data_IF_857164703538
#
_entry.id   IF_857164703538
#
_cell.length_a   1.000
_cell.length_b   1.000
_cell.length_c   1.000
_cell.angle_alpha   90.00
_cell.angle_beta   90.00
_cell.angle_gamma   90.00
#
_symmetry.space_group_name_H-M   'P 1'
#
loop_
_entity.id
_entity.type
_entity.pdbx_description
1 polymer ?
#
# COMPACT_ATOMS: atom_id res chain seq x y z
N UNK A 1 -23.76 -18.00 -10.77
CA UNK A 1 -23.96 -17.31 -9.21
C UNK A 1 -24.42 -15.58 -9.55
N UNK A 2 -25.10 -15.41 -8.84
CA UNK A 2 -25.80 -14.12 -8.26
C UNK A 2 -24.41 -13.67 -7.23
N UNK A 3 -23.89 -12.75 -7.79
CA UNK A 3 -22.71 -11.40 -7.08
C UNK A 3 -23.79 -11.11 -5.86
N UNK A 4 -22.65 -11.30 -4.58
CA UNK A 4 -23.04 -10.92 -3.39
C UNK A 4 -21.99 -9.50 -3.01
N UNK A 5 -22.30 -8.42 -2.42
CA UNK A 5 -21.68 -7.77 -1.96
C UNK A 5 -21.26 -8.08 -0.47
N UNK A 6 -19.64 -8.01 -0.48
CA UNK A 6 -19.43 -8.41 1.35
C UNK A 6 -19.05 -6.83 1.35
N UNK A 7 -18.57 -6.39 1.13
CA UNK A 7 -18.28 -4.98 1.71
C UNK A 7 -19.42 -3.94 1.17
N UNK A 8 -20.14 -2.74 1.40
CA UNK A 8 -20.53 -1.67 0.93
C UNK A 8 -19.80 -0.81 1.14
N UNK A 9 -20.62 0.39 0.37
CA UNK A 9 -19.29 2.08 0.30
C UNK A 9 -19.25 2.41 2.17
N UNK A 10 -20.34 2.18 2.47
CA UNK A 10 -20.02 2.72 4.28
C UNK A 10 -19.49 1.61 4.99
N UNK A 11 -18.91 0.64 4.85
CA UNK A 11 -18.41 -0.75 5.14
C UNK A 11 -16.42 -0.28 5.13
N UNK A 12 -16.80 0.18 3.83
CA UNK A 12 -15.09 0.18 3.38
C UNK A 12 -14.53 2.09 3.80
N UNK A 13 -15.35 2.62 4.29
CA UNK A 13 -14.89 3.90 4.45
C UNK A 13 -14.84 3.76 6.04
N UNK A 14 -15.59 2.85 6.77
CA UNK A 14 -15.25 2.81 8.78
C UNK A 14 -14.11 1.69 8.34
N UNK A 15 -13.57 1.10 7.75
CA UNK A 15 -12.84 0.11 7.17
C UNK A 15 -11.07 1.01 7.37
N UNK A 16 -11.29 2.33 6.71
CA UNK A 16 -9.92 2.61 5.70
C UNK A 16 -10.07 3.78 7.25
N UNK A 17 -10.98 4.29 7.57
CA UNK A 17 -10.76 5.13 8.61
C UNK A 17 -10.12 4.29 10.26
N UNK A 18 -10.56 3.12 10.59
CA UNK A 18 -9.96 2.60 11.47
C UNK A 18 -8.49 1.88 10.95
N UNK A 19 -8.15 1.51 9.58
CA UNK A 19 -6.78 1.10 9.23
C UNK A 19 -5.83 2.45 9.40
N UNK A 20 -6.40 4.09 9.59
CA UNK A 20 -5.59 4.67 9.13
C UNK A 20 -5.19 4.89 10.66
N UNK A 21 -6.03 5.06 11.86
CA UNK A 21 -6.17 4.81 13.15
C UNK A 21 -4.68 3.92 13.44
N UNK A 22 -4.95 2.70 13.24
CA UNK A 22 -4.39 1.38 13.57
C UNK A 22 -2.95 2.01 13.07
N UNK A 23 -2.67 2.69 11.96
CA UNK A 23 -1.04 2.50 11.72
C UNK A 23 -0.81 3.77 12.22
N UNK A 24 -1.38 4.61 12.34
CA UNK A 24 -0.64 5.88 13.70
C UNK A 24 -0.27 5.41 14.98
N UNK A 25 -0.99 4.39 15.80
CA UNK A 25 -0.79 3.92 16.81
C UNK A 25 0.20 3.09 16.58
N UNK A 26 0.18 2.05 15.89
CA UNK A 26 1.32 1.37 16.04
C UNK A 26 2.60 1.49 15.26
N UNK A 27 2.76 3.58 15.07
CA UNK A 27 4.06 4.32 14.58
C UNK A 27 4.48 4.81 15.76
N UNK A 28 3.40 5.06 16.63
CA UNK A 28 3.51 6.17 17.58
C UNK A 28 3.54 7.84 17.04
N UNK A 29 3.00 7.91 15.76
CA UNK A 29 3.09 9.15 15.22
C UNK A 29 3.18 8.60 13.75
N UNK A 30 3.01 9.65 12.93
CA UNK A 30 3.43 9.80 11.05
C UNK A 30 4.07 10.55 10.70
N UNK A 31 5.53 10.71 11.59
CA UNK A 31 6.76 11.67 10.94
C UNK A 31 7.44 10.70 9.98
N UNK A 32 7.69 9.04 9.91
CA UNK A 32 8.84 8.23 9.02
C UNK A 32 7.54 7.62 8.33
N UNK A 33 6.44 7.42 8.17
CA UNK A 33 5.38 7.06 7.41
C UNK A 33 5.79 7.16 5.56
N UNK A 34 5.73 6.07 4.89
CA UNK A 34 5.48 5.91 3.47
C UNK A 34 4.63 4.82 3.25
N UNK A 35 3.31 5.58 2.61
CA UNK A 35 2.44 4.75 2.20
C UNK A 35 2.77 4.59 0.40
N UNK A 36 3.04 3.07 -0.23
CA UNK A 36 3.36 2.45 -1.04
C UNK A 36 1.91 1.37 -1.74
N UNK A 37 1.07 2.43 -2.42
CA UNK A 37 0.10 1.31 -2.97
C UNK A 37 0.68 0.58 -4.16
N UNK A 38 -0.28 -0.72 -4.21
CA UNK A 38 0.24 -1.58 -5.35
C UNK A 38 -0.71 -1.76 -6.58
N UNK A 39 -0.20 -1.14 -7.63
CA UNK A 39 -0.96 -0.67 -8.24
C UNK A 39 -2.20 -2.32 -9.00
N UNK A 40 -3.57 -1.62 -9.64
CA UNK A 40 -3.77 -0.14 -9.64
C UNK A 40 -4.63 0.31 -8.01
N UNK A 41 -5.78 -0.67 -7.97
CA UNK A 41 -6.87 0.12 -6.74
C UNK A 41 -6.05 -0.02 -5.48
N UNK A 42 -4.75 -0.78 -5.15
CA UNK A 42 -3.98 -0.17 -3.66
C UNK A 42 -3.50 1.24 -3.76
N UNK A 43 -3.46 1.92 -4.59
CA UNK A 43 -2.79 2.96 -5.17
C UNK A 43 -3.91 3.90 -4.59
N UNK A 44 -5.03 3.54 -5.22
CA UNK A 44 -6.43 4.66 -5.05
C UNK A 44 -6.73 4.41 -3.31
N UNK A 45 -6.20 3.39 -2.91
CA UNK A 45 -6.63 3.07 -0.88
C UNK A 45 -5.56 3.58 -0.56
N UNK A 46 -4.14 3.76 -1.02
CA UNK A 46 -3.19 4.27 -0.53
C UNK A 46 -3.10 5.80 -0.32
N UNK A 47 -3.62 6.01 -1.28
CA UNK A 47 -4.27 7.87 -1.30
C UNK A 47 -5.14 8.38 -0.32
N UNK A 48 -6.20 7.63 -0.32
CA UNK A 48 -7.65 7.69 0.44
C UNK A 48 -6.79 7.40 2.06
N UNK A 49 -5.81 6.19 2.39
CA UNK A 49 -5.76 6.35 3.82
C UNK A 49 -4.57 7.63 4.30
N UNK A 50 -3.88 7.55 3.14
CA UNK A 50 -2.76 8.88 3.49
C UNK A 50 -4.02 10.49 3.50
N UNK A 51 -4.89 10.61 2.63
CA UNK A 51 -5.52 11.94 3.04
C UNK A 51 -6.39 11.99 4.85
N UNK A 52 -6.95 10.72 5.02
CA UNK A 52 -7.39 10.39 6.05
C UNK A 52 -6.20 10.39 7.39
N UNK A 53 -4.56 10.23 7.44
CA UNK A 53 -3.89 10.40 8.12
C UNK A 53 -3.74 11.78 8.16
N UNK A 54 -3.09 12.49 7.03
CA UNK A 54 -3.28 14.09 7.13
C UNK A 54 -4.01 14.57 7.44
N UNK A 55 -5.40 14.07 7.50
CA UNK A 55 -6.40 15.19 8.28
C UNK A 55 -5.91 14.62 10.09
N UNK A 56 -5.80 13.67 10.30
CA UNK A 56 -5.74 13.28 11.97
C UNK A 56 -4.02 13.78 12.52
N UNK A 57 -3.43 13.93 11.28
CA UNK A 57 -1.65 13.99 12.07
C UNK A 57 -1.00 14.69 10.85
N UNK A 58 -1.06 15.96 10.48
CA UNK A 58 -0.44 16.45 9.66
C UNK A 58 0.74 16.67 9.31
N UNK A 59 1.47 15.87 8.00
CA UNK A 59 2.71 15.49 7.28
C UNK A 59 2.79 13.71 7.03
N UNK A 60 1.65 13.33 7.96
CA UNK A 60 1.18 12.20 8.13
C UNK A 60 1.24 11.08 6.80
N UNK A 61 0.60 11.89 5.77
CA UNK A 61 0.02 11.51 4.50
C UNK A 61 0.90 11.29 3.72
N UNK A 62 1.72 10.87 3.64
CA UNK A 62 2.68 10.85 2.38
C UNK A 62 2.50 9.58 1.79
N UNK A 63 2.52 9.43 0.06
CA UNK A 63 1.82 8.26 -0.62
C UNK A 63 2.50 8.28 -1.73
N UNK A 64 2.63 6.76 -2.67
CA UNK A 64 3.50 6.97 -3.65
C UNK A 64 2.52 5.12 -4.13
N UNK A 65 3.41 4.88 -5.31
CA UNK A 65 3.00 3.64 -5.97
C UNK A 65 4.24 2.70 -6.31
N UNK A 66 3.77 1.44 -6.21
CA UNK A 66 5.08 0.57 -6.42
C UNK A 66 4.64 -0.42 -7.20
N UNK A 67 5.10 -0.46 -8.54
CA UNK A 67 4.99 -1.35 -9.32
C UNK A 67 5.45 -2.87 -9.20
N UNK A 68 5.21 -4.01 -8.92
CA UNK A 68 5.89 -5.16 -9.18
C UNK A 68 5.49 -5.91 -10.08
N UNK A 69 5.26 -5.70 -11.11
CA UNK A 69 4.73 -6.32 -12.80
C UNK A 69 6.28 -7.13 -12.76
N UNK A 70 7.41 -6.85 -12.76
CA UNK A 70 8.45 -7.07 -13.34
C UNK A 70 9.28 -8.24 -11.67
N UNK A 71 8.71 -8.26 -10.58
CA UNK A 71 9.03 -8.99 -10.05
C UNK A 71 8.69 -10.40 -9.22
N UNK A 72 7.02 -10.67 -10.37
CA UNK A 72 6.42 -11.76 -10.16
C UNK A 72 7.04 -12.67 -10.92
N UNK A 73 7.16 -13.74 -10.44
CA UNK A 73 7.51 -15.56 -10.55
C UNK A 73 6.59 -16.27 -11.05
N UNK A 74 5.36 -15.76 -11.68
CA UNK A 74 4.60 -16.50 -12.20
C UNK A 74 4.25 -15.67 -13.78
N UNK A 75 5.04 -14.82 -13.94
CA UNK A 75 4.62 -13.78 -15.66
C UNK A 75 4.11 -14.98 -16.50
N UNK A 76 5.18 -15.75 -16.97
CA UNK A 76 4.59 -16.93 -17.45
C UNK A 76 3.36 -17.42 -18.03
N UNK A 77 2.82 -17.34 -16.71
CA UNK A 77 1.32 -18.12 -16.49
C UNK A 77 0.34 -17.68 -16.29
N UNK A 78 0.61 -15.94 -17.01
CA UNK A 78 -0.78 -15.12 -16.31
C UNK A 78 -0.10 -14.44 -17.72
N UNK A 79 -1.24 -13.70 -18.21
CA UNK A 79 -1.23 -12.22 -18.67
C UNK A 79 -0.51 -11.62 -17.75
N UNK A 80 0.76 -11.00 -18.97
CA UNK A 80 1.45 -9.67 -18.33
C UNK A 80 0.05 -8.30 -17.71
N UNK A 81 0.18 -7.99 -17.05
CA UNK A 81 -0.49 -6.51 -17.02
C UNK A 81 0.38 -5.77 -17.33
N UNK A 82 -0.14 -4.45 -17.91
CA UNK A 82 1.21 -3.12 -18.49
C UNK A 82 1.62 -2.89 -17.43
N UNK A 83 3.14 -2.88 -17.06
CA UNK A 83 3.68 -2.36 -16.06
C UNK A 83 3.20 -0.90 -15.77
N UNK A 84 2.93 -0.33 -14.82
CA UNK A 84 3.01 0.76 -14.21
C UNK A 84 4.15 2.13 -13.51
N UNK A 85 4.57 3.23 -13.77
CA UNK A 85 5.46 3.84 -13.16
C UNK A 85 5.52 3.82 -11.59
N UNK A 86 6.84 2.91 -10.83
CA UNK A 86 7.10 3.06 -9.77
C UNK A 86 6.99 4.64 -9.39
N UNK A 87 6.31 5.12 -8.15
CA UNK A 87 6.75 6.66 -7.90
C UNK A 87 6.80 6.67 -6.15
N UNK A 88 8.22 6.79 -6.10
CA UNK A 88 8.24 7.23 -4.51
C UNK A 88 8.61 8.31 -3.94
N UNK A 89 8.01 8.94 -2.85
CA UNK A 89 7.92 10.25 -2.48
C UNK A 89 8.93 11.02 -2.37
N UNK A 90 9.73 11.84 -2.51
CA UNK A 90 10.70 13.04 -2.46
C UNK A 90 11.58 12.80 -0.81
N UNK A 91 12.57 12.01 -1.17
CA UNK A 91 12.65 11.62 0.53
C UNK A 91 12.77 10.18 0.54
N UNK A 92 12.99 9.57 -0.27
CA UNK A 92 12.57 8.00 -0.62
C UNK A 92 12.13 7.08 0.56
N UNK A 93 12.25 5.74 0.68
CA UNK A 93 12.67 5.16 1.67
C UNK A 93 13.03 4.74 3.18
N UNK A 94 14.11 5.16 2.73
CA UNK A 94 15.20 4.88 3.65
C UNK A 94 15.24 5.21 4.75
N UNK A 95 15.28 4.80 5.98
CA UNK A 95 15.13 4.07 7.64
C UNK A 95 13.53 4.57 7.83
N UNK A 96 12.75 4.32 7.06
CA UNK A 96 11.26 4.92 7.13
C UNK A 96 10.73 3.70 7.19
N UNK A 97 9.15 3.66 7.59
CA UNK A 97 8.41 2.73 7.67
C UNK A 97 7.31 2.79 6.83
N UNK A 98 7.46 1.71 5.71
CA UNK A 98 6.81 1.58 4.44
C UNK A 98 5.33 0.40 4.79
N UNK A 99 4.36 1.21 4.56
CA UNK A 99 3.13 0.57 4.30
C UNK A 99 2.59 0.39 3.68
N UNK A 100 2.99 -1.20 2.07
CA UNK A 100 2.55 -1.75 1.78
C UNK A 100 0.78 -1.44 1.91
N UNK A 101 -0.09 -1.58 0.57
CA UNK A 101 -1.43 -1.00 0.48
C UNK A 101 -1.73 -2.20 -0.78
N UNK A 102 -2.41 -3.11 -0.10
CA UNK A 102 -3.10 -3.46 -1.26
C UNK A 102 -4.63 -3.89 -1.44
N UNK A 103 -5.45 -4.53 -2.15
CA UNK A 103 -6.92 -4.46 -2.26
C UNK A 103 -7.34 -5.75 -1.68
N UNK A 104 -6.81 -6.68 -1.61
CA UNK A 104 -6.60 -8.03 -1.18
C UNK A 104 -6.07 -9.07 -0.66
N UNK A 105 -5.30 -9.16 0.03
CA UNK A 105 -4.62 -10.56 0.64
C UNK A 105 -5.06 -11.73 0.21
N UNK A 106 -4.54 -12.41 -0.91
CA UNK A 106 -4.79 -13.78 -1.62
C UNK A 106 -3.78 -14.19 -1.06
N UNK A 107 -3.02 -15.14 -2.01
CA UNK A 107 -1.79 -16.09 -2.19
C UNK A 107 -0.37 -15.14 -1.52
N UNK A 108 -0.30 -13.88 -1.03
CA UNK A 108 0.42 -13.22 -0.74
C UNK A 108 2.11 -13.40 -1.99
N UNK A 109 1.42 -13.50 -3.14
CA UNK A 109 2.97 -13.26 -4.20
C UNK A 109 2.75 -11.94 -4.43
N UNK A 110 2.06 -11.09 -4.57
CA UNK A 110 2.18 -9.78 -4.77
C UNK A 110 2.83 -9.01 -3.80
N UNK A 111 2.88 -9.09 -2.80
CA UNK A 111 3.30 -8.98 -1.43
C UNK A 111 4.66 -9.13 -1.66
N UNK A 112 4.90 -10.58 -1.43
CA UNK A 112 6.35 -11.12 -2.09
C UNK A 112 7.06 -10.34 -2.99
N UNK A 113 6.60 -10.47 -4.60
CA UNK A 113 7.32 -9.23 -5.28
C UNK A 113 7.10 -7.66 -5.35
N UNK A 114 6.51 -7.14 -3.79
CA UNK A 114 6.46 -5.86 -3.57
C UNK A 114 7.51 -6.16 -2.70
N UNK A 115 8.11 -6.60 -1.79
CA UNK A 115 9.20 -6.93 -0.90
C UNK A 115 10.56 -6.67 -1.65
N UNK A 116 10.50 -7.83 -2.59
CA UNK A 116 11.69 -7.52 -3.89
C UNK A 116 11.51 -6.44 -4.72
N UNK A 117 10.96 -5.61 -5.24
CA UNK A 117 10.81 -4.33 -5.89
C UNK A 117 11.15 -3.25 -4.81
N UNK A 118 10.79 -3.43 -3.09
CA UNK A 118 11.19 -2.07 -2.12
C UNK A 118 12.94 -2.67 -1.92
N UNK A 119 13.42 -3.60 -2.23
CA UNK A 119 15.17 -4.11 -2.17
C UNK A 119 15.78 -3.06 -3.36
N UNK A 120 15.29 -3.12 -4.41
CA UNK A 120 15.28 -2.09 -5.68
C UNK A 120 16.17 -0.33 -5.29
N UNK A 121 14.86 0.07 -4.31
CA UNK A 121 14.60 1.34 -4.38
C UNK A 121 15.12 1.71 -2.64
N UNK A 122 15.80 0.85 -1.81
CA UNK A 122 16.32 1.49 -0.77
C UNK A 122 15.95 0.53 0.21
N UNK A 123 15.96 1.19 1.50
CA UNK A 123 16.24 0.16 2.87
C UNK A 123 15.25 0.73 4.09
N UNK A 124 14.24 0.34 3.76
CA UNK A 124 13.09 0.66 4.43
C UNK A 124 13.84 0.11 6.39
N UNK A 125 13.11 1.01 7.28
CA UNK A 125 13.52 0.19 8.66
C UNK A 125 12.36 -0.64 9.24
N UNK A 126 10.98 -0.57 8.61
CA UNK A 126 10.06 -1.98 8.55
C UNK A 126 9.32 -1.52 7.20
N UNK A 127 8.66 -2.87 7.00
CA UNK A 127 7.84 -3.15 5.62
C UNK A 127 6.77 -3.37 6.29
N UNK A 128 5.16 -2.74 6.47
CA UNK A 128 3.83 -3.68 7.35
C UNK A 128 3.01 -3.47 6.12
N UNK A 129 2.11 -4.08 6.02
CA UNK A 129 1.20 -4.55 5.55
C UNK A 129 -0.54 -3.97 5.72
N UNK A 130 -1.32 -3.10 4.74
CA UNK A 130 -2.62 -2.44 4.97
C UNK A 130 -3.56 -2.99 3.87
N UNK A 131 -4.08 -4.10 4.27
CA UNK A 131 -5.41 -4.80 3.12
C UNK A 131 -6.71 -4.32 3.68
N UNK A 132 -7.36 -4.03 2.85
CA UNK A 132 -8.74 -4.30 2.82
C UNK A 132 -9.66 -5.75 3.39
#
# INVERSE_FOLDING_TARGET
MLARTVLQQADIQRALTRIAHEILEANHGGSDLVLLGIPTRGVLLAERIGAILESLEPGSGTTGALDVTMYRDDLSRQPTRTPSPTSVPVGGIDGKTVVLVDDVLYSGRTIRAALDALNDLGRPRAVRLAVL
#
